data_IF_156958772385
#
_entry.id   IF_156958772385
#
_cell.length_a   1.000
_cell.length_b   1.000
_cell.length_c   1.000
_cell.angle_alpha   90.00
_cell.angle_beta   90.00
_cell.angle_gamma   90.00
#
_symmetry.space_group_name_H-M   'P 1'
#
loop_
_entity.id
_entity.type
_entity.pdbx_description
1 polymer ?
#
# COMPACT_ATOMS: atom_id res chain seq x y z
N UNK A 1 -11.93 -22.16 -21.37
CA UNK A 1 -12.85 -22.29 -19.53
C UNK A 1 -13.41 -21.00 -19.76
N UNK A 2 -14.17 -20.60 -18.55
CA UNK A 2 -14.93 -19.15 -18.25
C UNK A 2 -14.39 -19.40 -16.73
N UNK A 3 -13.49 -17.84 -16.33
CA UNK A 3 -12.97 -17.70 -15.36
C UNK A 3 -13.99 -16.14 -14.47
N UNK A 4 -14.68 -16.37 -13.33
CA UNK A 4 -15.07 -15.35 -12.93
C UNK A 4 -13.92 -14.42 -12.05
N UNK A 5 -14.53 -13.18 -12.11
CA UNK A 5 -14.01 -11.86 -11.64
C UNK A 5 -14.28 -11.01 -11.50
N UNK A 6 -13.14 -9.98 -10.11
CA UNK A 6 -14.17 -9.06 -9.36
C UNK A 6 -13.32 -8.08 -9.70
N UNK A 7 -14.03 -6.88 -9.45
CA UNK A 7 -13.35 -5.19 -9.60
C UNK A 7 -13.48 -5.08 -8.80
N UNK A 8 -13.06 -4.29 -7.90
CA UNK A 8 -13.17 -3.33 -6.51
C UNK A 8 -11.68 -2.50 -6.00
N UNK A 9 -12.36 -1.16 -5.70
CA UNK A 9 -11.97 -0.14 -5.53
C UNK A 9 -11.46 -0.54 -4.02
N UNK A 10 -10.44 -0.05 -3.51
CA UNK A 10 -9.75 -0.93 -2.08
C UNK A 10 -9.19 1.06 -1.64
N UNK A 11 -8.99 1.01 -0.46
CA UNK A 11 -8.37 2.43 0.80
C UNK A 11 -10.06 3.38 0.07
N UNK A 12 -10.88 2.94 -0.15
CA UNK A 12 -12.33 3.90 -0.17
C UNK A 12 -13.29 3.61 0.23
N UNK A 13 -14.13 3.92 0.73
CA UNK A 13 -15.61 3.95 0.85
C UNK A 13 -16.69 4.33 -0.28
N UNK A 14 -15.73 4.67 -1.46
CA UNK A 14 -16.79 5.60 -2.90
C UNK A 14 -16.24 4.39 -3.86
N UNK A 15 -17.16 4.45 -4.52
CA UNK A 15 -16.89 4.34 -6.05
C UNK A 15 -15.96 5.63 -6.95
N UNK A 16 -14.89 4.70 -7.81
CA UNK A 16 -14.10 5.42 -8.30
C UNK A 16 -13.59 6.07 -7.43
N UNK A 17 -12.67 5.92 -6.15
CA UNK A 17 -11.88 6.29 -5.55
C UNK A 17 -11.27 4.92 -5.37
N UNK A 18 -10.22 5.30 -4.45
CA UNK A 18 -8.55 4.14 -4.24
C UNK A 18 -7.91 3.80 -5.06
N UNK A 19 -8.11 2.41 -5.07
CA UNK A 19 -6.67 1.46 -5.69
C UNK A 19 -7.99 0.60 -6.76
N UNK A 20 -8.47 0.67 -8.24
CA UNK A 20 -8.74 -0.13 -8.71
C UNK A 20 -8.18 -1.84 -8.65
N UNK A 21 -8.83 -2.74 -8.22
CA UNK A 21 -7.85 -4.19 -8.30
C UNK A 21 -8.69 -5.36 -8.75
N UNK A 22 -8.88 -6.16 -9.76
CA UNK A 22 -9.37 -7.23 -10.20
C UNK A 22 -8.68 -8.39 -9.38
N UNK A 23 -9.82 -9.06 -8.94
CA UNK A 23 -9.63 -10.44 -7.89
C UNK A 23 -10.26 -11.58 -8.99
N UNK A 24 -9.52 -12.60 -9.36
CA UNK A 24 -9.83 -13.72 -9.75
C UNK A 24 -9.70 -14.77 -8.75
N UNK A 25 -11.32 -15.11 -8.32
CA UNK A 25 -11.78 -16.08 -7.00
C UNK A 25 -11.03 -17.61 -6.70
N UNK A 26 -11.06 -17.74 -7.80
CA UNK A 26 -10.60 -19.38 -8.34
C UNK A 26 -9.51 -19.17 -10.06
N UNK A 27 -8.75 -19.21 -9.71
CA UNK A 27 -7.51 -19.38 -11.05
C UNK A 27 -7.09 -20.85 -11.78
N UNK A 28 -7.94 -21.88 -10.61
CA UNK A 28 -7.39 -23.33 -10.84
C UNK A 28 -7.20 -23.58 -12.54
N UNK A 29 -6.14 -23.90 -13.44
CA UNK A 29 -5.91 -24.20 -14.57
C UNK A 29 -5.08 -23.03 -15.22
N UNK A 30 -4.92 -21.59 -14.64
CA UNK A 30 -4.63 -20.74 -15.29
C UNK A 30 -2.88 -20.65 -15.31
N UNK A 31 -2.29 -21.11 -16.31
CA UNK A 31 -0.69 -21.03 -16.13
C UNK A 31 -0.26 -19.53 -16.27
N UNK A 32 0.79 -19.24 -16.26
CA UNK A 32 1.89 -17.95 -15.87
C UNK A 32 1.38 -17.13 -17.03
N UNK A 33 1.95 -17.75 -18.44
CA UNK A 33 1.52 -16.72 -19.99
C UNK A 33 0.42 -16.29 -19.46
N UNK A 34 -0.83 -17.29 -19.11
CA UNK A 34 -2.40 -17.13 -19.31
C UNK A 34 -2.87 -15.73 -18.31
N UNK A 35 -2.15 -16.11 -16.77
CA UNK A 35 -2.45 -14.68 -16.07
C UNK A 35 -1.88 -13.27 -16.65
N UNK A 36 -0.49 -13.45 -16.98
CA UNK A 36 0.14 -12.19 -17.85
C UNK A 36 -0.55 -11.23 -18.96
N UNK A 37 -1.17 -12.78 -19.88
CA UNK A 37 -2.24 -12.17 -21.01
C UNK A 37 -3.60 -11.47 -20.36
N UNK A 38 -3.96 -11.81 -19.26
CA UNK A 38 -5.28 -11.42 -18.50
C UNK A 38 -4.78 -9.76 -18.04
N UNK A 39 -3.76 -9.84 -17.09
CA UNK A 39 -3.46 -9.08 -16.44
C UNK A 39 -2.64 -7.54 -17.47
N UNK A 40 -2.43 -7.99 -18.71
CA UNK A 40 -2.11 -7.28 -19.86
C UNK A 40 -3.62 -6.37 -20.66
N UNK A 41 -4.41 -7.44 -20.54
CA UNK A 41 -6.28 -7.23 -21.17
C UNK A 41 -6.98 -5.89 -20.45
N UNK A 42 -6.87 -6.44 -19.05
CA UNK A 42 -7.72 -5.89 -18.29
C UNK A 42 -6.89 -4.49 -17.67
N UNK A 43 -5.64 -4.27 -18.29
CA UNK A 43 -5.15 -3.06 -17.89
C UNK A 43 -4.92 -2.71 -17.19
N UNK A 44 -4.79 -3.05 -15.63
CA UNK A 44 -4.91 -2.72 -14.34
C UNK A 44 -3.10 -2.87 -14.15
N UNK A 45 -3.26 -1.85 -13.13
CA UNK A 45 -1.62 -2.16 -12.06
C UNK A 45 -1.24 -3.17 -11.98
N UNK A 46 -2.01 -4.03 -11.33
CA UNK A 46 -1.96 -5.09 -10.38
C UNK A 46 -3.62 -5.93 -10.23
N UNK A 47 -3.58 -7.42 -10.79
CA UNK A 47 -4.28 -8.54 -11.10
C UNK A 47 -3.96 -9.66 -10.08
N UNK A 48 -4.97 -9.91 -9.15
CA UNK A 48 -5.09 -10.85 -7.89
C UNK A 48 -5.46 -11.99 -8.77
N UNK A 49 -4.72 -13.25 -8.40
CA UNK A 49 -5.25 -14.91 -9.12
C UNK A 49 -5.04 -15.40 -7.70
N UNK A 50 -6.70 -16.12 -7.04
CA UNK A 50 -6.55 -16.64 -5.78
C UNK A 50 -7.09 -18.06 -6.42
N UNK A 51 -6.02 -19.20 -5.54
CA UNK A 51 -5.75 -20.50 -5.60
C UNK A 51 -6.80 -21.16 -4.61
N UNK A 52 -7.43 -22.33 -4.66
CA UNK A 52 -7.82 -22.87 -3.43
C UNK A 52 -6.35 -23.39 -2.69
N UNK A 53 -6.85 -24.13 -1.32
CA UNK A 53 -5.73 -24.42 -0.38
C UNK A 53 -6.79 -25.43 0.04
N UNK A 54 -5.50 -26.69 0.77
CA UNK A 54 -6.40 -27.56 1.32
C UNK A 54 -7.36 -26.94 2.85
N UNK A 55 -6.74 -26.17 3.06
CA UNK A 55 -7.86 -24.91 4.31
C UNK A 55 -8.82 -24.62 3.99
N UNK A 56 -9.91 -24.24 4.30
CA UNK A 56 -10.94 -23.63 3.75
C UNK A 56 -10.96 -21.98 4.10
N UNK A 57 -10.29 -21.79 4.82
CA UNK A 57 -9.91 -20.11 5.61
C UNK A 57 -9.17 -19.51 4.61
N UNK A 58 -7.96 -20.13 4.09
CA UNK A 58 -7.09 -20.01 3.06
C UNK A 58 -6.93 -19.96 1.63
N UNK A 59 -6.25 -19.15 0.92
CA UNK A 59 -6.25 -19.14 -0.37
C UNK A 59 -4.67 -18.76 -1.00
N UNK A 60 -4.13 -19.34 -1.93
CA UNK A 60 -3.04 -19.34 -2.26
C UNK A 60 -3.26 -17.89 -3.13
N UNK A 61 -2.03 -16.62 -3.27
CA UNK A 61 -2.39 -15.44 -4.11
C UNK A 61 -1.22 -15.12 -4.83
N UNK A 62 -1.63 -15.12 -6.13
CA UNK A 62 -0.39 -14.70 -6.88
C UNK A 62 -0.61 -13.72 -7.93
N UNK A 63 -0.30 -12.11 -7.69
CA UNK A 63 -0.49 -11.26 -8.31
C UNK A 63 0.57 -10.59 -9.59
N UNK A 64 -0.23 -10.02 -10.82
CA UNK A 64 0.75 -9.46 -12.01
C UNK A 64 0.30 -8.47 -12.26
N UNK A 65 1.41 -7.98 -12.58
CA UNK A 65 1.38 -6.09 -13.23
C UNK A 65 1.12 -6.86 -14.30
N UNK A 66 0.86 -5.91 -15.43
CA UNK A 66 0.62 -5.86 -17.28
C UNK A 66 2.08 -6.93 -17.64
N UNK A 67 3.20 -7.07 -17.14
CA UNK A 67 4.21 -8.01 -17.93
C UNK A 67 4.39 -9.22 -16.93
N UNK A 68 4.33 -8.84 -16.04
CA UNK A 68 5.38 -10.70 -14.92
C UNK A 68 4.59 -9.98 -13.35
N UNK A 69 4.69 -11.70 -12.86
CA UNK A 69 4.46 -11.91 -11.54
C UNK A 69 5.28 -10.41 -10.93
N UNK A 70 3.99 -10.29 -10.10
CA UNK A 70 4.99 -8.54 -8.93
C UNK A 70 4.69 -9.80 -7.20
N UNK A 71 5.19 -8.74 -6.52
CA UNK A 71 5.57 -8.82 -5.10
C UNK A 71 3.52 -8.44 -4.68
N UNK A 72 3.52 -9.58 -3.70
CA UNK A 72 1.83 -9.17 -2.98
C UNK A 72 2.11 -7.82 -2.35
N UNK A 73 1.58 -7.20 -3.02
CA UNK A 73 1.35 -5.60 -2.13
C UNK A 73 0.24 -5.61 -1.23
N UNK A 74 0.36 -4.86 -0.13
CA UNK A 74 -0.79 -4.27 0.72
C UNK A 74 -2.50 -4.31 -0.14
N UNK A 75 -2.33 -3.46 -1.32
CA UNK A 75 -4.06 -3.12 -1.75
C UNK A 75 -4.25 -4.29 -2.44
N UNK A 76 -3.36 -5.23 -2.53
CA UNK A 76 -3.48 -6.55 -3.36
C UNK A 76 -4.38 -7.32 -2.37
N UNK A 77 -3.96 -7.15 -1.00
CA UNK A 77 -3.97 -8.65 -0.33
C UNK A 77 -5.36 -8.02 0.33
N UNK A 78 -5.73 -6.33 0.56
CA UNK A 78 -6.99 -6.02 1.10
C UNK A 78 -8.35 -6.38 0.27
N UNK A 79 -7.69 -6.22 -1.32
CA UNK A 79 -8.67 -6.38 -2.15
C UNK A 79 -9.16 -8.34 -2.37
N UNK A 80 -8.13 -8.75 -2.05
CA UNK A 80 -8.26 -10.68 -2.35
C UNK A 80 -9.47 -11.02 -0.72
N UNK A 81 -9.22 -10.17 -0.05
CA UNK A 81 -9.13 -10.58 1.11
C UNK A 81 -11.30 -10.18 1.47
N UNK A 82 -11.41 -8.54 0.72
CA UNK A 82 -12.52 -8.14 0.99
C UNK A 82 -13.27 -8.82 -0.49
N UNK A 83 -13.22 -9.49 -1.39
CA UNK A 83 -13.66 -9.98 -2.36
C UNK A 83 -14.12 -11.44 -1.77
N UNK A 84 -13.25 -12.00 -1.47
CA UNK A 84 -13.72 -13.34 -0.89
C UNK A 84 -14.39 -13.47 0.49
N UNK A 85 -14.69 -12.49 1.15
CA UNK A 85 -15.79 -12.34 2.53
C UNK A 85 -17.26 -11.66 1.46
N UNK A 86 -16.73 -10.56 0.37
CA UNK A 86 -17.90 -10.10 -0.02
C UNK A 86 -18.81 -11.32 -1.26
N UNK A 87 -18.30 -12.04 -1.00
CA UNK A 87 -18.82 -13.32 -2.38
C UNK A 87 -19.76 -14.17 -1.67
N UNK A 88 -18.97 -14.84 0.06
CA UNK A 88 -19.04 -15.61 0.50
C UNK A 88 -18.16 -16.76 0.10
N UNK A 89 -17.36 -16.59 -0.59
CA UNK A 89 -16.57 -17.64 -0.60
C UNK A 89 -15.34 -17.79 0.35
N UNK A 90 -15.27 -16.73 1.25
CA UNK A 90 -15.26 -17.44 2.92
C UNK A 90 -16.28 -16.77 3.74
N UNK A 91 -17.06 -17.79 4.66
CA UNK A 91 -17.74 -17.17 5.58
C UNK A 91 -17.49 -15.87 6.46
N UNK A 92 -18.23 -14.46 6.36
CA UNK A 92 -18.17 -13.94 7.33
C UNK A 92 -18.54 -14.20 8.70
N UNK A 93 -17.50 -13.88 9.83
CA UNK A 93 -17.87 -14.41 11.42
C UNK A 93 -18.56 -13.28 12.29
N UNK A 94 -18.80 -13.49 13.40
CA UNK A 94 -19.74 -12.39 14.16
C UNK A 94 -19.03 -10.73 14.15
N UNK A 95 -17.85 -10.81 14.43
CA UNK A 95 -16.57 -9.46 14.60
C UNK A 95 -15.88 -9.56 14.04
N UNK A 96 -15.15 -10.26 13.48
CA UNK A 96 -13.81 -10.30 12.38
C UNK A 96 -13.67 -11.95 11.97
N UNK A 97 -13.47 -11.52 10.76
CA UNK A 97 -13.28 -12.52 10.09
C UNK A 97 -11.65 -12.79 9.54
N UNK A 98 -10.54 -13.99 10.46
CA UNK A 98 -9.68 -13.97 9.95
C UNK A 98 -9.42 -14.77 8.42
N UNK A 99 -8.67 -14.19 7.64
CA UNK A 99 -8.62 -14.53 5.93
C UNK A 99 -6.95 -14.94 5.85
N UNK A 100 -6.63 -15.84 5.47
CA UNK A 100 -4.92 -15.97 5.65
C UNK A 100 -4.65 -16.64 4.02
N UNK A 101 -3.73 -15.38 3.81
CA UNK A 101 -3.62 -15.52 2.26
C UNK A 101 -2.12 -16.24 2.29
N UNK A 102 -1.83 -17.01 1.56
CA UNK A 102 -0.52 -18.18 0.83
C UNK A 102 0.63 -17.42 0.22
N UNK A 103 1.20 -16.36 -0.01
CA UNK A 103 1.74 -15.99 -0.68
C UNK A 103 3.40 -16.62 -1.13
N UNK A 104 4.30 -16.98 -2.19
CA UNK A 104 4.78 -17.10 -2.93
C UNK A 104 5.95 -16.34 -3.81
N UNK A 105 7.03 -15.88 -3.23
CA UNK A 105 7.60 -15.17 -4.25
C UNK A 105 8.96 -15.14 -4.11
N UNK A 106 9.81 -15.27 -5.45
CA UNK A 106 11.13 -15.33 -5.06
C UNK A 106 11.32 -16.38 -4.07
N UNK A 107 11.13 -17.75 -4.32
CA UNK A 107 11.38 -18.90 -3.59
C UNK A 107 10.86 -18.80 -1.86
N UNK A 108 10.48 -17.93 -1.87
CA UNK A 108 10.33 -17.66 -0.14
C UNK A 108 8.45 -17.29 -0.13
N UNK A 109 8.14 -18.08 0.76
CA UNK A 109 6.82 -18.30 1.15
C UNK A 109 6.34 -17.27 2.47
N UNK A 110 5.61 -16.64 2.63
CA UNK A 110 4.81 -16.04 3.57
C UNK A 110 3.37 -16.50 3.55
N UNK A 111 2.89 -16.43 5.27
CA UNK A 111 1.28 -16.58 5.32
C UNK A 111 0.96 -15.10 5.56
N UNK A 112 0.31 -14.32 4.80
CA UNK A 112 -0.33 -13.11 5.18
C UNK A 112 -2.12 -13.14 5.82
N UNK A 113 -1.58 -12.60 6.94
CA UNK A 113 -3.15 -12.52 8.09
C UNK A 113 -3.74 -11.38 7.46
N UNK A 114 -5.05 -11.24 7.00
CA UNK A 114 -5.80 -9.86 7.30
C UNK A 114 -7.03 -10.72 8.35
N UNK A 115 -7.98 -9.33 8.36
CA UNK A 115 -9.19 -9.73 9.57
C UNK A 115 -10.28 -8.41 8.48
N UNK A 116 -11.10 -8.90 8.23
CA UNK A 116 -12.16 -8.45 7.28
C UNK A 116 -13.60 -8.53 8.42
N UNK A 117 -13.77 -7.07 8.52
CA UNK A 117 -14.87 -6.67 9.68
C UNK A 117 -16.42 -6.27 8.96
N UNK A 118 -17.27 -6.62 9.24
CA UNK A 118 -18.53 -6.32 9.48
C UNK A 118 -19.11 -4.72 9.35
N UNK A 119 -19.95 -4.50 7.90
CA UNK A 119 -20.65 -3.05 8.43
C UNK A 119 -22.18 -3.44 9.21
N UNK A 120 -22.76 -2.33 9.33
CA UNK A 120 -24.00 -2.90 10.03
C UNK A 120 -25.59 -3.06 9.02
N UNK A 121 -24.72 -3.71 8.20
CA UNK A 121 -25.42 -4.39 7.17
C UNK A 121 -25.23 -5.78 7.09
N UNK A 122 -24.36 -6.58 7.92
CA UNK A 122 -23.61 -7.91 8.11
C UNK A 122 -22.67 -8.06 6.65
N UNK A 123 -21.99 -6.93 6.16
CA UNK A 123 -21.61 -6.83 4.33
C UNK A 123 -20.12 -6.48 5.10
N UNK A 124 -19.24 -7.17 4.37
CA UNK A 124 -17.73 -6.70 4.17
C UNK A 124 -17.86 -5.55 4.39
N UNK A 125 -16.63 -5.17 5.11
CA UNK A 125 -16.58 -3.81 5.26
C UNK A 125 -15.38 -2.81 5.05
N UNK A 126 -14.48 -2.76 6.50
CA UNK A 126 -12.82 -2.96 6.91
C UNK A 126 -12.09 -3.77 6.60
N UNK A 127 -11.18 -4.13 5.75
CA UNK A 127 -10.08 -4.82 5.99
C UNK A 127 -8.54 -4.52 6.20
N UNK A 128 -7.71 -5.21 7.10
CA UNK A 128 -6.93 -4.89 7.88
C UNK A 128 -5.79 -5.95 7.83
N UNK A 129 -4.74 -5.53 7.31
CA UNK A 129 -3.39 -6.48 7.30
C UNK A 129 -2.61 -6.62 8.71
N UNK A 130 -1.63 -7.30 9.41
CA UNK A 130 -1.14 -6.94 10.14
C UNK A 130 0.20 -7.21 9.66
N UNK A 131 1.19 -6.22 9.95
CA UNK A 131 2.69 -6.55 9.67
C UNK A 131 2.98 -6.60 11.58
N UNK A 132 4.32 -7.56 11.83
CA UNK A 132 5.06 -7.36 13.26
C UNK A 132 6.44 -6.83 11.79
N UNK A 133 6.86 -6.09 12.51
CA UNK A 133 8.07 -4.94 11.49
C UNK A 133 9.24 -4.94 12.63
N UNK A 134 10.47 -5.31 12.25
CA UNK A 134 12.06 -4.56 12.97
C UNK A 134 12.44 -3.74 11.78
N UNK A 135 12.58 -2.39 12.46
CA UNK A 135 13.04 -1.12 11.40
C UNK A 135 14.23 -1.33 11.45
N UNK A 136 15.08 -1.17 10.20
CA UNK A 136 16.25 -0.74 10.26
C UNK A 136 16.13 0.58 9.59
N UNK A 137 16.64 1.89 10.76
CA UNK A 137 16.89 3.20 10.10
C UNK A 137 18.34 3.14 9.87
N UNK A 138 18.57 4.36 8.87
CA UNK A 138 19.60 4.98 8.33
C UNK A 138 19.51 6.38 8.37
N UNK A 139 20.59 6.83 9.15
CA UNK A 139 20.43 8.51 9.00
C UNK A 139 21.39 9.67 7.84
N UNK A 140 21.97 8.49 7.21
CA UNK A 140 22.69 8.75 5.96
C UNK A 140 21.84 8.99 4.86
N UNK A 141 21.34 10.02 4.46
CA UNK A 141 20.54 10.69 3.77
C UNK A 141 21.24 11.82 2.79
N UNK A 142 20.47 12.14 1.66
CA UNK A 142 20.77 13.27 0.73
C UNK A 142 20.96 14.58 1.49
N UNK A 143 21.03 15.39 0.94
CA UNK A 143 21.12 17.20 1.56
C UNK A 143 19.90 17.87 1.72
N UNK A 144 19.46 18.82 2.44
CA UNK A 144 18.19 19.53 2.06
C UNK A 144 17.98 20.05 0.49
N UNK A 145 19.14 20.04 0.23
CA UNK A 145 19.11 20.72 -1.36
C UNK A 145 19.57 19.90 -2.23
N UNK A 146 19.86 18.60 -1.97
CA UNK A 146 19.74 17.40 -2.96
C UNK A 146 18.32 17.46 -2.87
N UNK A 147 17.76 16.96 -2.19
CA UNK A 147 16.48 16.88 -2.33
C UNK A 147 15.23 17.81 -2.38
N UNK A 148 15.33 18.68 -2.24
CA UNK A 148 14.62 20.01 -2.83
C UNK A 148 15.00 19.98 -4.02
N UNK A 149 16.00 19.38 -4.46
CA UNK A 149 16.15 19.66 -6.55
C UNK A 149 15.85 18.40 -6.85
N UNK A 150 15.74 17.33 -6.53
CA UNK A 150 15.64 15.85 -6.51
C UNK A 150 13.79 15.33 -6.58
N UNK A 151 13.15 16.54 -5.95
CA UNK A 151 11.72 17.12 -5.90
C UNK A 151 11.00 17.85 -6.37
N UNK A 152 12.04 18.63 -7.27
CA UNK A 152 11.50 20.04 -8.07
C UNK A 152 10.89 21.04 -6.78
N UNK A 153 11.28 20.91 -5.57
CA UNK A 153 10.71 21.92 -4.65
C UNK A 153 12.12 23.01 -4.12
N UNK A 154 11.60 23.81 -2.78
CA UNK A 154 12.42 24.69 -2.25
C UNK A 154 13.21 23.82 -0.98
N UNK A 155 14.50 24.08 -0.89
CA UNK A 155 14.69 23.54 0.47
C UNK A 155 13.93 24.24 1.44
N UNK A 156 13.11 25.23 2.09
CA UNK A 156 12.20 25.29 2.75
C UNK A 156 11.01 24.86 2.56
N UNK A 157 10.85 23.77 1.61
CA UNK A 157 9.59 22.85 1.80
C UNK A 157 10.37 21.69 2.71
N UNK A 158 11.46 21.29 3.07
CA UNK A 158 11.69 19.93 3.21
C UNK A 158 11.79 20.31 4.74
N UNK A 159 11.46 19.30 5.75
CA UNK A 159 11.38 19.08 6.75
C UNK A 159 10.37 20.04 7.84
N UNK A 160 9.72 19.63 8.57
CA UNK A 160 8.54 20.41 9.74
C UNK A 160 8.63 19.47 10.76
N UNK A 161 8.26 20.32 11.79
CA UNK A 161 8.08 20.02 13.07
C UNK A 161 8.78 18.91 13.77
N UNK A 162 10.15 19.63 13.60
CA UNK A 162 11.10 18.01 14.26
C UNK A 162 11.39 16.86 13.48
N UNK A 163 10.64 16.86 12.85
CA UNK A 163 10.38 15.41 11.58
C UNK A 163 11.78 15.72 11.11
N UNK A 164 12.46 14.49 10.30
CA UNK A 164 13.80 14.93 9.49
C UNK A 164 13.46 14.16 8.28
N UNK A 165 14.30 13.93 7.03
CA UNK A 165 14.28 12.82 6.21
C UNK A 165 15.30 11.33 7.17
N UNK A 166 14.67 10.34 6.80
CA UNK A 166 15.86 9.31 7.50
C UNK A 166 15.39 8.06 6.21
N UNK A 167 15.88 6.89 6.01
CA UNK A 167 15.82 5.78 5.11
C UNK A 167 15.70 4.73 6.30
N UNK A 168 14.59 4.50 6.03
CA UNK A 168 13.68 3.64 6.94
C UNK A 168 13.29 2.31 6.45
N UNK A 169 13.79 0.48 6.72
CA UNK A 169 13.48 -0.07 5.99
C UNK A 169 12.63 -0.96 7.17
N UNK A 170 11.41 -1.62 6.36
CA UNK A 170 10.89 -2.69 6.94
C UNK A 170 10.65 -3.95 6.18
N UNK A 171 11.52 -4.70 5.54
CA UNK A 171 11.77 -5.36 4.28
C UNK A 171 12.64 -4.74 2.89
N UNK A 172 11.87 -3.25 2.72
CA UNK A 172 11.94 -2.81 1.66
C UNK A 172 12.71 -1.88 2.27
N UNK A 173 13.64 -0.49 1.86
CA UNK A 173 14.27 0.67 1.92
C UNK A 173 13.47 1.92 1.53
N UNK A 174 13.02 2.63 2.23
CA UNK A 174 11.99 3.87 1.86
C UNK A 174 12.77 5.00 1.99
N UNK A 175 13.14 6.48 1.59
CA UNK A 175 13.54 7.47 2.31
C UNK A 175 12.33 8.31 2.09
N UNK A 176 12.41 8.60 3.32
CA UNK A 176 10.55 9.20 3.84
C UNK A 176 11.05 10.51 4.44
N UNK A 177 10.76 11.39 3.75
CA UNK A 177 11.07 13.10 3.52
C UNK A 177 9.86 13.68 4.08
N UNK A 178 10.11 14.42 5.33
CA UNK A 178 9.01 15.24 5.74
C UNK A 178 9.12 16.52 4.98
N UNK A 179 7.47 16.94 4.75
CA UNK A 179 7.62 18.40 3.94
C UNK A 179 6.47 19.35 3.96
N UNK A 180 7.02 20.34 4.22
CA UNK A 180 6.31 21.62 4.50
C UNK A 180 4.75 21.83 5.13
N UNK A 181 4.25 21.49 3.85
CA UNK A 181 2.70 21.57 3.63
C UNK A 181 2.11 20.42 2.31
N UNK A 182 0.74 20.45 2.65
CA UNK A 182 0.10 19.53 1.47
C UNK A 182 0.26 19.98 0.10
N UNK A 183 0.45 21.44 -0.19
CA UNK A 183 0.10 22.14 -1.31
C UNK A 183 1.98 22.26 -1.92
N UNK A 184 2.71 21.75 -1.29
CA UNK A 184 4.50 21.05 -1.66
C UNK A 184 4.03 20.16 -1.99
N UNK A 185 3.59 19.02 -1.81
CA UNK A 185 3.77 17.61 -1.84
C UNK A 185 2.91 17.80 -3.37
N UNK A 186 1.74 17.98 -3.67
CA UNK A 186 1.02 18.40 -4.49
C UNK A 186 1.85 18.94 -5.96
N UNK A 187 2.83 19.94 -5.76
CA UNK A 187 3.59 20.36 -6.66
C UNK A 187 4.59 19.50 -6.62
N UNK A 188 5.40 18.62 -5.38
CA UNK A 188 6.61 17.88 -5.66
C UNK A 188 6.67 16.88 -7.39
N UNK A 189 7.81 17.30 -8.60
CA UNK A 189 7.75 16.14 -9.07
C UNK A 189 9.17 15.49 -9.09
N UNK A 190 9.32 14.15 -9.59
CA UNK A 190 10.58 13.71 -8.73
C UNK A 190 11.26 14.40 -10.56
N UNK A 191 12.82 14.81 -10.27
CA UNK A 191 13.47 15.18 -11.14
C UNK A 191 14.85 14.11 -11.23
N UNK A 192 14.85 13.47 -12.39
CA UNK A 192 15.95 12.19 -12.69
C UNK A 192 16.74 12.70 -12.41
N UNK A 193 17.66 13.66 -13.20
CA UNK A 193 18.83 14.40 -13.45
C UNK A 193 19.19 14.83 -11.75
N UNK A 194 18.60 15.41 -10.87
CA UNK A 194 19.13 15.99 -10.10
C UNK A 194 19.20 14.86 -8.85
N UNK A 195 18.48 13.34 -8.85
CA UNK A 195 18.29 12.58 -8.31
C UNK A 195 19.99 12.11 -8.80
N UNK A 196 20.44 11.82 -10.20
CA UNK A 196 21.57 11.07 -10.29
C UNK A 196 23.03 11.68 -10.15
N UNK A 197 22.37 13.09 -9.65
CA UNK A 197 23.82 14.07 -9.36
C UNK A 197 23.99 13.75 -7.73
N UNK A 198 22.89 13.50 -7.11
CA UNK A 198 23.09 13.45 -5.86
C UNK A 198 23.46 12.22 -5.11
N UNK A 199 23.47 11.53 -3.83
CA UNK A 199 24.21 10.79 -2.65
C UNK A 199 22.86 10.11 -2.87
N UNK A 200 21.86 9.51 -3.32
CA UNK A 200 20.64 9.23 -3.23
C UNK A 200 20.81 7.79 -4.06
N UNK A 201 21.25 7.68 -5.36
CA UNK A 201 21.69 7.04 -6.00
C UNK A 201 22.20 5.33 -5.40
N UNK A 202 23.58 5.90 -4.00
CA UNK A 202 24.19 5.28 -3.33
C UNK A 202 23.76 4.83 -2.26
N UNK A 203 22.25 5.24 -1.95
CA UNK A 203 21.31 4.58 -1.01
C UNK A 203 20.86 3.24 -1.22
N UNK A 204 20.35 2.76 -0.51
CA UNK A 204 19.30 1.18 -0.72
C UNK A 204 18.19 1.52 -1.13
N UNK A 205 17.65 2.93 -1.07
CA UNK A 205 16.44 3.53 -0.90
C UNK A 205 16.27 3.79 -2.55
N UNK A 206 15.43 3.18 -3.36
CA UNK A 206 14.91 3.87 -4.59
C UNK A 206 13.75 3.85 -5.03
N UNK A 207 12.76 4.43 -3.69
CA UNK A 207 11.62 5.29 -3.72
C UNK A 207 11.91 6.18 -2.27
N UNK A 208 10.92 7.21 -2.83
CA UNK A 208 10.76 8.34 -2.18
C UNK A 208 9.18 8.66 -1.27
N UNK A 209 8.74 8.58 -0.05
CA UNK A 209 7.68 8.99 0.49
C UNK A 209 7.79 10.06 1.08
N UNK A 210 7.06 11.00 0.61
CA UNK A 210 6.66 12.20 1.07
C UNK A 210 5.93 12.50 1.79
N UNK A 211 5.68 12.86 3.13
CA UNK A 211 4.51 13.19 3.97
C UNK A 211 4.41 14.64 4.38
N UNK A 212 3.10 15.17 4.36
CA UNK A 212 3.05 16.50 5.31
C UNK A 212 2.08 16.51 6.58
N UNK A 213 1.59 16.85 7.26
CA UNK A 213 0.76 16.67 8.03
C UNK A 213 -0.57 17.32 7.36
N UNK A 214 -1.82 17.04 7.25
CA UNK A 214 -3.21 17.12 6.80
C UNK A 214 -3.64 18.41 7.48
N UNK A 215 -3.64 19.60 7.08
CA UNK A 215 -4.41 20.93 7.76
C UNK A 215 -6.22 21.06 7.22
N UNK A 216 -6.15 20.38 5.90
CA UNK A 216 -7.58 20.85 5.42
C UNK A 216 -8.77 19.77 6.71
N UNK A 217 -9.90 20.23 6.91
CA UNK A 217 -10.53 19.71 7.56
C UNK A 217 -11.23 18.46 6.87
N UNK A 218 -10.18 17.85 6.36
CA UNK A 218 -10.53 16.08 6.26
C UNK A 218 -10.13 15.15 7.24
N UNK A 219 -10.47 13.69 6.90
CA UNK A 219 -10.39 12.92 8.25
C UNK A 219 -9.09 12.24 7.96
N UNK A 220 -7.91 12.79 7.37
CA UNK A 220 -6.38 12.37 7.49
C UNK A 220 -5.86 12.93 8.34
N UNK A 221 -4.85 12.24 9.12
CA UNK A 221 -3.49 13.46 9.73
C UNK A 221 -2.60 13.48 8.83
N UNK A 222 -1.81 12.58 8.12
CA UNK A 222 -1.34 13.08 6.92
C UNK A 222 -1.71 12.80 5.42
N UNK A 223 -1.23 13.82 4.82
CA UNK A 223 -0.57 13.36 3.32
C UNK A 223 0.35 12.77 2.46
N UNK A 224 0.20 11.73 2.10
CA UNK A 224 1.63 11.03 1.88
C UNK A 224 1.52 10.78 -0.04
N UNK A 225 2.67 11.19 -0.41
CA UNK A 225 3.07 10.12 -1.82
C UNK A 225 4.00 9.99 -2.15
N UNK A 226 3.97 8.72 -2.94
CA UNK A 226 5.73 8.23 -3.51
C UNK A 226 6.08 8.39 -4.67
N UNK A 227 7.35 8.69 -4.50
CA UNK A 227 7.85 9.16 -6.05
C UNK A 227 9.02 8.46 -6.19
N UNK A 228 9.77 8.20 -6.97
CA UNK A 228 11.21 7.36 -7.54
C UNK A 228 11.62 7.28 -8.99
N UNK A 229 12.83 7.01 -9.30
CA UNK A 229 13.11 6.56 -10.62
C UNK A 229 12.62 5.44 -11.71
N UNK A 230 12.14 4.75 -10.62
CA UNK A 230 10.96 3.77 -11.37
C UNK A 230 9.58 4.23 -11.26
N UNK A 231 9.21 5.22 -11.05
CA UNK A 231 7.70 6.25 -11.04
C UNK A 231 7.59 6.88 -12.18
N UNK A 232 6.64 6.43 -12.87
CA UNK A 232 6.42 7.03 -14.36
C UNK A 232 6.01 8.60 -14.16
N UNK A 233 6.05 9.92 -14.32
CA UNK A 233 5.96 11.38 -13.74
C UNK A 233 4.59 11.32 -13.61
N UNK A 234 3.67 10.82 -14.15
CA UNK A 234 1.81 11.19 -14.09
C UNK A 234 1.18 9.52 -13.44
N UNK A 235 2.19 9.00 -12.41
CA UNK A 235 1.66 8.06 -11.55
C UNK A 235 1.66 8.25 -10.16
N UNK A 236 0.40 7.92 -9.48
CA UNK A 236 0.30 8.13 -8.16
C UNK A 236 0.46 6.47 -8.21
N UNK A 237 1.34 5.80 -7.56
CA UNK A 237 1.23 4.35 -6.70
C UNK A 237 0.80 4.10 -5.23
N UNK A 238 -0.30 3.10 -5.19
CA UNK A 238 0.08 2.93 -3.90
C UNK A 238 1.07 3.12 -2.93
N UNK A 239 0.52 3.60 -1.88
CA UNK A 239 1.77 3.88 -0.82
C UNK A 239 1.76 2.71 0.57
N UNK A 240 0.99 1.55 0.33
CA UNK A 240 0.77 0.74 1.26
C UNK A 240 2.10 -0.04 1.80
N UNK A 241 2.88 -0.57 0.97
CA UNK A 241 4.35 -0.92 1.23
C UNK A 241 5.18 -0.46 2.16
N UNK A 242 5.02 1.60 1.90
CA UNK A 242 5.60 2.23 2.32
C UNK A 242 5.64 2.62 3.87
N UNK A 243 4.36 2.06 4.37
CA UNK A 243 3.22 2.52 5.67
C UNK A 243 3.91 2.08 6.75
N UNK A 244 4.65 0.81 6.79
CA UNK A 244 5.36 0.42 7.62
C UNK A 244 6.51 1.01 8.30
N UNK A 245 7.20 1.41 7.01
CA UNK A 245 8.66 2.37 7.31
C UNK A 245 8.29 3.65 7.81
N UNK A 246 6.82 4.48 7.52
CA UNK A 246 6.02 5.52 7.61
C UNK A 246 6.46 5.28 9.08
N UNK A 247 5.17 4.48 9.35
CA UNK A 247 4.95 4.24 11.19
C UNK A 247 5.70 4.17 12.25
N UNK A 248 7.24 3.78 11.87
CA UNK A 248 8.68 3.79 12.40
C UNK A 248 8.93 4.69 12.56
N UNK A 249 9.04 5.57 11.17
CA UNK A 249 9.94 7.35 11.07
C UNK A 249 8.67 7.55 11.76
N UNK A 250 7.58 7.73 12.00
CA UNK A 250 6.41 8.74 13.29
C UNK A 250 6.97 8.24 14.62
N UNK A 251 7.35 6.37 15.19
CA UNK A 251 7.74 6.29 16.23
C UNK A 251 8.53 7.26 16.86
N UNK A 252 9.70 7.55 16.13
CA UNK A 252 10.72 8.17 16.59
C UNK A 252 10.31 9.67 16.89
N UNK A 253 9.38 9.84 16.70
CA UNK A 253 9.14 11.58 17.29
C UNK A 253 8.77 11.66 18.67
N UNK A 254 9.64 12.83 19.09
CA UNK A 254 9.23 12.50 20.84
C UNK A 254 7.81 12.75 21.01
N UNK A 255 6.83 13.24 20.50
CA UNK A 255 5.67 13.14 20.86
C UNK A 255 4.90 11.67 20.94
N UNK A 256 5.00 10.81 20.48
CA UNK A 256 5.06 9.79 20.25
C UNK A 256 4.88 8.77 21.58
N UNK A 257 4.12 8.93 22.41
CA UNK A 257 4.76 7.97 23.84
C UNK A 257 4.48 6.41 23.18
N UNK A 258 4.73 5.79 24.70
CA UNK A 258 4.43 3.97 24.75
C UNK A 258 2.55 4.49 24.43
N UNK A 259 2.25 3.14 23.84
CA UNK A 259 1.08 2.57 23.75
C UNK A 259 0.12 2.60 22.32
N UNK A 260 -1.07 2.36 22.01
CA UNK A 260 -1.45 2.21 21.29
C UNK A 260 -1.93 3.83 19.86
N UNK A 261 -1.37 3.96 18.83
CA UNK A 261 -1.80 5.24 18.39
C UNK A 261 -2.65 4.83 16.46
N UNK A 262 -3.44 5.61 16.52
CA UNK A 262 -4.13 5.31 15.19
C UNK A 262 -4.55 6.40 14.77
N UNK A 263 -3.47 6.71 12.92
CA UNK A 263 -3.90 7.63 12.70
C UNK A 263 -4.38 7.44 11.07
N UNK A 264 -4.47 8.42 10.15
CA UNK A 264 -5.30 8.27 9.04
C UNK A 264 -4.24 8.74 7.62
N UNK A 265 -3.94 8.11 6.70
CA UNK A 265 -2.80 8.96 5.54
C UNK A 265 -3.67 8.55 4.17
N UNK A 266 -3.99 9.80 3.74
CA UNK A 266 -4.44 10.16 2.81
C UNK A 266 -3.19 10.27 1.41
N UNK A 267 -3.81 9.24 0.44
CA UNK A 267 -2.70 9.20 -0.44
C UNK A 267 -2.82 10.23 -1.95
N UNK A 268 -2.30 10.83 -2.56
CA UNK A 268 -2.66 10.97 -3.78
C UNK A 268 -2.78 12.85 -4.07
N UNK A 269 -1.65 12.75 -5.40
CA UNK A 269 -2.09 14.16 -5.89
C UNK A 269 -2.77 14.49 -6.63
N UNK A 270 -3.69 13.49 -6.99
CA UNK A 270 -5.19 13.63 -7.56
C UNK A 270 -6.06 13.23 -7.39
N UNK A 271 -7.08 14.59 -7.06
CA UNK A 271 -8.21 14.06 -6.31
C UNK A 271 -8.94 13.28 -7.00
N UNK A 272 -8.97 13.03 -7.75
CA UNK A 272 -10.05 11.94 -8.74
C UNK A 272 -10.11 10.86 -7.98
N UNK A 273 -8.62 10.47 -7.41
CA UNK A 273 -9.04 8.78 -7.35
C UNK A 273 -8.06 9.00 -5.99
N UNK A 274 -8.86 9.48 -4.13
CA UNK A 274 -8.26 9.53 -2.99
C UNK A 274 -8.26 8.06 -2.35
N UNK A 275 -7.54 8.10 -1.77
CA UNK A 275 -7.19 6.93 -0.81
C UNK A 275 -6.77 7.10 0.32
N UNK A 276 -7.68 6.29 1.52
CA UNK A 276 -7.65 6.67 3.08
C UNK A 276 -6.99 5.24 3.38
N UNK A 277 -6.13 5.44 3.94
CA UNK A 277 -5.74 4.55 4.87
C UNK A 277 -5.25 4.27 6.22
N UNK A 278 -6.14 3.63 7.03
CA UNK A 278 -6.27 3.24 8.20
C UNK A 278 -5.20 2.84 8.80
N UNK A 279 -3.92 3.22 9.96
CA UNK A 279 -3.04 2.70 10.55
C UNK A 279 -2.99 2.46 11.95
N UNK A 280 -3.32 1.61 12.61
CA UNK A 280 -2.58 1.06 13.80
C UNK A 280 -1.29 0.74 14.14
N UNK A 281 -0.89 1.32 15.20
CA UNK A 281 0.20 1.04 15.62
C UNK A 281 0.50 0.61 17.03
N UNK A 282 0.99 -0.10 17.69
CA UNK A 282 1.49 -0.30 18.97
C UNK A 282 3.06 -0.10 18.99
N UNK A 283 3.17 1.36 19.50
CA UNK A 283 4.57 1.69 20.24
C UNK A 283 5.16 1.30 21.76
N UNK A 284 5.73 0.14 21.63
CA UNK A 284 6.39 -0.62 22.22
C UNK A 284 7.61 0.10 23.12
N UNK A 285 8.73 1.06 22.87
CA UNK A 285 9.78 2.27 22.57
C UNK A 285 10.71 0.64 22.41
N UNK A 286 9.97 -0.09 21.42
CA UNK A 286 11.00 -1.32 21.35
C UNK A 286 11.52 -0.89 19.37
N UNK A 287 12.15 -1.68 19.13
CA UNK A 287 12.53 -1.26 17.37
C UNK A 287 11.18 -1.93 16.94
N UNK A 288 10.96 -3.56 17.23
CA UNK A 288 9.70 -4.20 16.96
C UNK A 288 8.50 -3.16 17.37
N UNK A 289 7.33 -3.02 16.17
CA UNK A 289 6.04 -2.97 15.84
C UNK A 289 5.21 -3.55 15.44
N UNK A 290 4.04 -3.73 16.13
CA UNK A 290 2.59 -4.55 14.99
C UNK A 290 1.97 -3.07 15.01
N UNK A 291 2.01 -3.46 13.75
CA UNK A 291 1.69 -1.92 12.67
C UNK A 291 0.33 -2.98 12.25
N UNK A 292 -1.07 -2.34 11.88
CA UNK A 292 -2.36 -3.10 11.41
C UNK A 292 -2.52 -1.97 9.78
N UNK A 293 -2.47 -2.32 9.13
CA UNK A 293 -3.06 -1.14 7.65
C UNK A 293 -3.67 -1.47 7.01
N UNK A 294 -4.95 -0.69 6.95
CA UNK A 294 -6.46 -1.21 6.86
C UNK A 294 -6.91 -0.05 5.78
N UNK A 295 -8.31 -0.30 5.04
CA UNK A 295 -8.85 0.27 4.25
C UNK A 295 -10.40 -0.22 4.12
N UNK A 296 -11.05 0.89 3.83
CA UNK A 296 -12.67 0.26 3.51
C UNK A 296 -12.61 -0.16 1.62
N UNK A 297 -12.75 -0.47 1.23
CA UNK A 297 -13.18 -1.44 -0.12
C UNK A 297 -14.85 -1.56 -0.42
N UNK A 298 -15.11 -1.09 -2.01
CA UNK A 298 -16.46 -1.34 -2.59
C UNK A 298 -16.39 -2.03 -3.83
N UNK A 299 -17.49 -2.93 -4.08
CA UNK A 299 -17.11 -3.57 -5.09
C UNK A 299 -17.85 -2.81 -6.18
N UNK A 300 -16.62 -2.84 -7.59
CA UNK A 300 -17.31 -1.88 -8.59
C UNK A 300 -18.33 -2.77 -9.92
N UNK A 301 -17.57 -4.10 -10.41
CA UNK A 301 -17.96 -4.96 -10.99
C UNK A 301 -17.63 -5.93 -10.85
N UNK A 302 -18.98 -7.26 -12.04
CA UNK A 302 -18.23 -9.02 -11.24
C UNK A 302 -18.58 -8.97 -12.93
N UNK A 303 -17.38 -9.92 -13.31
CA UNK A 303 -17.40 -10.08 -15.30
C UNK A 303 -16.90 -11.61 -14.88
N UNK A 304 -16.92 -12.08 -16.29
CA UNK A 304 -16.18 -13.46 -16.87
C UNK A 304 -15.29 -13.02 -17.73
N UNK A 305 -14.09 -13.41 -17.77
CA UNK A 305 -13.24 -13.68 -19.00
C UNK A 305 -13.21 -15.13 -19.58
N UNK A 306 -13.29 -15.22 -21.26
CA UNK A 306 -13.34 -16.15 -21.30
C UNK A 306 -11.91 -16.73 -21.96
N UNK A 307 -11.45 -18.12 -21.78
CA UNK A 307 -9.95 -18.31 -21.77
C UNK A 307 -9.53 -19.45 -22.74
N UNK A 308 -9.12 -19.33 -23.83
CA UNK A 308 -9.17 -20.63 -24.90
C UNK A 308 -7.80 -21.40 -24.64
#
# INVERSE_FOLDING_TARGET
MNYNYYICDVFTDQPFHGVPVPVFTDATGLTDEKMKQISNELNANTTVFLFPTDQDEMREIQVYSKLEQVPTGTHSVLAASYILAKTGAIPLEERHTLIALKSTWNKKTEIINTYVSKDANNQANLVQQTYNTHAAVDYYTPTKEELAAMLSLTPADIAFDNYRPLIVSCGVPYLIVPIMSYAAIREAKFNEAAWSNSSAPSSLAQEILLFANNTDANPADFHARLLGPAIAHNEDPPIGGAIAAFANHICDHPHIQEGTHVFAIQRGANDERKSLFYVEMDNKKSKDLTIRVGGYAVLMSEATITVN
#
